data_IF_805506066395
#
_entry.id   IF_805506066395
#
_cell.length_a   1.000
_cell.length_b   1.000
_cell.length_c   1.000
_cell.angle_alpha   90.00
_cell.angle_beta   90.00
_cell.angle_gamma   90.00
#
_symmetry.space_group_name_H-M   'P 1'
#
loop_
_entity.id
_entity.type
_entity.pdbx_description
1 polymer ?
#
# COMPACT_ATOMS: atom_id res chain seq x y z
N UNK A 1 -3.88 26.41 15.61
CA UNK A 1 -2.35 26.39 15.27
C UNK A 1 -1.88 25.87 14.19
N UNK A 2 -1.69 26.51 13.03
CA UNK A 2 -0.72 25.68 11.86
C UNK A 2 -1.94 25.31 10.32
N UNK A 3 -3.10 25.53 10.33
CA UNK A 3 -3.42 25.14 8.86
C UNK A 3 -2.53 26.42 7.97
N UNK A 4 -1.32 25.75 8.07
CA UNK A 4 -0.27 26.34 7.30
C UNK A 4 -0.29 25.58 5.63
N UNK A 5 -1.43 26.72 4.89
CA UNK A 5 -1.03 26.69 3.55
C UNK A 5 -0.60 25.38 3.17
N UNK A 6 -1.36 25.01 2.15
CA UNK A 6 -1.26 23.95 1.16
C UNK A 6 -0.24 24.26 -0.11
N UNK A 7 0.87 24.16 -0.08
CA UNK A 7 1.88 23.90 -0.94
C UNK A 7 1.48 22.83 -1.84
N UNK A 8 1.06 23.57 -3.40
CA UNK A 8 0.69 22.59 -4.11
C UNK A 8 0.98 21.22 -4.23
N UNK A 9 0.24 20.47 -3.66
CA UNK A 9 0.91 19.27 -3.53
C UNK A 9 1.41 18.47 -4.61
N UNK A 10 2.74 17.80 -4.57
CA UNK A 10 3.36 17.21 -5.86
C UNK A 10 2.62 15.84 -6.60
N UNK A 11 2.02 15.66 -7.53
CA UNK A 11 0.99 14.65 -7.87
C UNK A 11 2.30 13.82 -8.30
N UNK A 12 2.10 12.31 -7.99
CA UNK A 12 2.50 11.22 -8.93
C UNK A 12 2.16 11.18 -9.97
N UNK A 13 3.00 10.96 -10.79
CA UNK A 13 2.55 10.30 -12.43
C UNK A 13 1.64 9.07 -11.76
N UNK A 14 2.48 7.96 -11.69
CA UNK A 14 1.57 6.95 -11.19
C UNK A 14 1.88 6.39 -9.43
N UNK A 15 0.38 6.58 -9.04
CA UNK A 15 0.39 6.34 -7.52
C UNK A 15 1.03 5.05 -6.99
N UNK A 16 1.86 5.03 -5.71
CA UNK A 16 2.14 3.92 -5.45
C UNK A 16 1.41 3.20 -4.28
N UNK A 17 1.30 2.09 -4.45
CA UNK A 17 -0.05 1.22 -3.75
C UNK A 17 1.22 0.04 -2.67
N UNK A 18 0.39 0.55 -1.70
CA UNK A 18 0.90 -0.29 -0.19
C UNK A 18 -0.16 -1.33 0.32
N UNK A 19 0.11 -2.20 1.22
CA UNK A 19 -0.84 -2.97 1.91
C UNK A 19 -0.41 -2.34 3.27
N UNK A 20 -1.71 -2.10 4.02
CA UNK A 20 -2.06 -1.53 5.21
C UNK A 20 -3.05 -2.69 6.01
N UNK A 21 -2.55 -2.15 7.90
CA UNK A 21 -3.74 -3.10 8.19
C UNK A 21 -2.93 -5.08 7.83
N UNK A 22 -4.48 -5.32 7.73
CA UNK A 22 -5.15 -6.81 7.49
C UNK A 22 -4.56 -7.17 5.76
N UNK A 23 -3.51 -6.11 5.05
CA UNK A 23 -3.70 -6.54 3.87
C UNK A 23 -4.41 -5.96 3.40
N UNK A 24 -4.61 -4.43 3.27
CA UNK A 24 -5.44 -3.16 2.76
C UNK A 24 -5.06 -2.89 1.73
N UNK A 25 -5.57 -2.31 0.72
CA UNK A 25 -5.06 -1.23 -0.46
C UNK A 25 -4.98 -0.30 -0.13
N UNK A 26 -3.73 0.50 0.32
CA UNK A 26 -4.02 2.12 0.35
C UNK A 26 -3.48 2.44 -0.67
N UNK A 27 -3.73 3.62 -1.65
CA UNK A 27 -2.84 4.30 -2.90
C UNK A 27 -2.58 5.78 -2.23
N UNK A 28 -1.12 5.87 -2.40
CA UNK A 28 -0.83 7.80 -2.58
C UNK A 28 -0.27 7.80 -3.32
N UNK A 29 -1.14 8.93 -3.78
CA UNK A 29 -0.61 10.05 -5.25
C UNK A 29 0.08 10.65 -5.34
N UNK A 30 0.49 11.04 -3.93
CA UNK A 30 1.00 12.81 -3.99
C UNK A 30 2.25 12.26 -2.94
N UNK A 31 3.35 13.78 -3.14
CA UNK A 31 4.51 13.42 -2.49
C UNK A 31 4.13 13.75 -0.94
N UNK A 32 3.37 14.71 -0.60
CA UNK A 32 3.12 14.79 0.33
C UNK A 32 2.23 13.23 1.88
N UNK A 33 1.73 12.79 1.07
CA UNK A 33 1.36 11.53 1.29
C UNK A 33 2.08 10.87 1.46
N UNK A 34 3.38 10.51 0.90
CA UNK A 34 4.76 9.62 0.93
C UNK A 34 5.37 10.17 2.41
N UNK A 35 5.41 11.31 1.91
CA UNK A 35 5.97 11.96 3.22
C UNK A 35 4.96 12.05 4.90
N UNK A 36 4.27 12.08 4.92
CA UNK A 36 3.32 11.72 5.88
C UNK A 36 3.05 10.29 6.29
N UNK A 37 2.86 9.74 5.23
CA UNK A 37 3.02 8.29 5.61
C UNK A 37 4.75 7.80 6.61
N UNK A 38 5.76 7.96 5.59
CA UNK A 38 7.20 8.03 6.22
C UNK A 38 7.14 8.74 7.75
N UNK A 39 6.57 9.85 8.11
CA UNK A 39 6.56 10.39 9.82
C UNK A 39 6.10 9.83 10.29
N UNK A 40 5.04 9.02 9.86
CA UNK A 40 3.65 8.28 10.76
C UNK A 40 4.36 6.48 11.11
N UNK A 41 5.16 6.55 10.40
CA UNK A 41 6.26 5.45 10.45
C UNK A 41 6.36 4.81 12.34
N UNK A 42 6.68 3.64 12.59
CA UNK A 42 7.31 3.60 14.08
C UNK A 42 8.61 3.75 14.18
N UNK A 43 9.03 3.91 14.67
CA UNK A 43 10.71 4.75 15.15
C UNK A 43 10.89 3.33 15.64
N UNK A 44 10.64 1.93 15.77
CA UNK A 44 11.50 0.61 16.64
C UNK A 44 11.28 0.48 14.96
N UNK A 45 10.64 0.56 14.13
CA UNK A 45 10.78 -0.32 12.72
C UNK A 45 11.23 0.81 11.35
N UNK A 46 11.93 1.98 11.63
CA UNK A 46 12.82 2.68 11.24
C UNK A 46 14.24 2.41 11.10
N UNK A 47 14.15 1.50 9.64
CA UNK A 47 15.94 1.30 9.41
C UNK A 47 16.71 2.22 7.94
N UNK A 48 17.37 1.89 7.65
CA UNK A 48 18.20 2.53 6.40
C UNK A 48 17.23 3.02 5.35
N UNK A 49 16.59 1.95 4.89
CA UNK A 49 15.37 2.62 3.75
C UNK A 49 13.92 3.42 4.06
N UNK A 50 14.25 3.24 4.78
CA UNK A 50 13.09 4.59 5.95
C UNK A 50 13.58 5.74 5.51
N UNK A 51 14.71 5.80 6.27
CA UNK A 51 15.97 7.02 5.62
C UNK A 51 15.67 7.33 4.71
N UNK A 52 16.43 6.34 3.44
CA UNK A 52 16.45 6.80 2.40
C UNK A 52 15.51 6.87 1.41
N UNK A 53 13.82 6.83 2.13
CA UNK A 53 13.17 6.98 0.98
C UNK A 53 12.83 8.25 1.97
N UNK A 54 12.88 8.75 3.00
CA UNK A 54 12.66 10.52 3.13
C UNK A 54 13.42 11.24 2.65
N UNK A 55 14.58 10.89 2.63
CA UNK A 55 15.76 11.95 1.88
C UNK A 55 15.52 12.37 0.48
N UNK A 56 14.75 10.55 -0.08
CA UNK A 56 14.65 11.11 -1.85
C UNK A 56 13.32 12.14 -1.37
N UNK A 57 12.38 12.09 -0.53
CA UNK A 57 10.82 12.64 -0.91
C UNK A 57 11.02 14.25 -0.38
N UNK A 58 12.41 14.30 0.14
CA UNK A 58 12.57 15.94 0.35
C UNK A 58 13.41 16.23 -0.69
N UNK A 59 14.48 15.40 -1.25
CA UNK A 59 15.19 15.95 -2.54
C UNK A 59 14.13 16.46 -3.41
N UNK A 60 13.41 15.43 -3.94
CA UNK A 60 12.31 15.56 -4.96
C UNK A 60 11.12 17.09 -4.84
N UNK A 61 11.56 17.54 -3.18
CA UNK A 61 10.53 18.22 -3.18
C UNK A 61 11.54 20.06 -3.83
N UNK A 62 12.69 19.76 -3.11
CA UNK A 62 13.65 20.75 -3.59
C UNK A 62 14.08 20.65 -5.30
N UNK A 63 13.23 19.59 -6.20
CA UNK A 63 13.79 19.26 -7.36
C UNK A 63 15.29 18.91 -7.87
N UNK A 64 15.75 18.51 -6.76
CA UNK A 64 17.05 17.58 -6.76
C UNK A 64 17.07 16.53 -7.39
N UNK A 65 16.40 15.84 -7.49
CA UNK A 65 15.80 14.28 -8.37
C UNK A 65 14.28 14.36 -8.62
N UNK A 66 14.06 13.77 -9.53
CA UNK A 66 13.14 13.44 -10.19
C UNK A 66 11.82 12.69 -9.30
N UNK A 67 10.76 13.50 -9.45
CA UNK A 67 9.61 12.33 -8.50
C UNK A 67 9.45 10.96 -8.47
N UNK A 68 10.08 10.04 -10.10
CA UNK A 68 9.65 8.77 -10.20
C UNK A 68 10.57 8.02 -9.41
N UNK A 69 12.30 9.15 -9.18
CA UNK A 69 13.15 8.74 -8.17
C UNK A 69 12.70 8.41 -6.72
N UNK A 70 11.90 9.46 -6.93
CA UNK A 70 11.42 9.05 -4.97
C UNK A 70 10.65 8.42 -4.47
N UNK A 71 9.46 8.13 -6.11
CA UNK A 71 8.71 7.02 -5.87
C UNK A 71 9.30 5.36 -5.76
N UNK A 72 10.01 5.34 -6.40
CA UNK A 72 11.36 4.17 -6.25
C UNK A 72 11.74 3.73 -5.53
N UNK A 73 12.59 4.81 -4.27
CA UNK A 73 12.91 4.68 -2.88
C UNK A 73 11.83 4.19 -2.11
N UNK A 74 10.63 5.03 -2.14
CA UNK A 74 9.47 4.76 -1.44
C UNK A 74 9.00 3.52 -1.88
N UNK A 75 8.64 2.87 -3.06
CA UNK A 75 8.53 1.27 -2.97
C UNK A 75 9.39 0.11 -2.73
N UNK A 76 11.06 0.84 -2.80
CA UNK A 76 11.67 -0.28 -2.25
C UNK A 76 11.89 -0.42 -0.65
N UNK A 77 11.29 0.56 0.09
CA UNK A 77 11.22 1.01 1.31
C UNK A 77 10.11 0.12 1.95
N UNK A 78 8.76 -0.02 0.99
CA UNK A 78 7.16 -0.90 1.14
C UNK A 78 7.98 -2.50 0.84
N UNK A 79 8.49 -2.69 -0.37
CA UNK A 79 8.75 -4.01 -0.28
C UNK A 79 10.25 -4.63 1.06
N UNK A 80 10.98 -3.52 1.24
CA UNK A 80 11.52 -4.03 2.66
C UNK A 80 11.02 -4.22 4.05
N UNK A 81 9.89 -3.31 4.57
CA UNK A 81 9.42 -3.20 5.73
C UNK A 81 8.08 -4.42 5.33
N UNK A 82 7.74 -5.13 3.97
CA UNK A 82 6.96 -6.12 4.03
C UNK A 82 5.26 -5.58 4.04
N UNK A 83 5.26 -4.39 3.31
CA UNK A 83 3.72 -3.38 2.95
C UNK A 83 3.96 -3.12 1.79
N UNK A 84 4.41 -3.79 0.86
CA UNK A 84 4.01 -3.88 -1.07
C UNK A 84 2.73 -4.41 -1.25
N UNK A 85 2.67 -4.10 -2.01
CA UNK A 85 1.08 -4.48 -2.62
C UNK A 85 0.74 -5.20 -3.34
N UNK A 86 0.79 -6.69 -2.91
CA UNK A 86 0.77 -7.95 -3.59
C UNK A 86 -0.27 -7.97 -5.10
N UNK A 87 -1.25 -7.49 -5.13
CA UNK A 87 -2.49 -7.26 -6.26
C UNK A 87 -3.69 -8.31 -5.42
N UNK A 88 -3.66 -8.61 -3.90
CA UNK A 88 -4.98 -9.33 -3.48
C UNK A 88 -5.28 -8.85 -2.82
N UNK A 89 -6.88 -8.23 -3.14
CA UNK A 89 -7.35 -8.00 -1.99
C UNK A 89 -7.96 -9.03 -1.05
N UNK A 90 -8.39 -8.66 0.31
CA UNK A 90 -8.67 -9.94 1.37
C UNK A 90 -9.74 -10.55 1.00
N UNK A 91 -10.53 -9.25 0.97
CA UNK A 91 -11.91 -9.61 0.52
C UNK A 91 -12.67 -10.53 -0.64
N UNK A 92 -11.95 -10.31 -1.30
CA UNK A 92 -12.27 -11.09 -2.98
C UNK A 92 -11.53 -11.98 -2.47
N UNK A 93 -10.83 -12.48 -1.91
CA UNK A 93 -10.14 -13.82 -1.84
C UNK A 93 -11.06 -14.38 -0.82
N UNK A 94 -11.37 -14.41 0.18
CA UNK A 94 -12.34 -14.52 0.94
C UNK A 94 -13.76 -14.20 0.31
N UNK A 95 -14.16 -13.96 -0.18
CA UNK A 95 -15.22 -13.94 -1.20
C UNK A 95 -15.41 -15.13 -2.24
N UNK A 96 -14.08 -15.32 -2.59
CA UNK A 96 -13.74 -16.50 -3.83
C UNK A 96 -13.86 -17.83 -2.81
N UNK A 97 -13.55 -17.90 -1.72
CA UNK A 97 -13.18 -18.99 -1.00
C UNK A 97 -14.16 -19.60 -0.16
N UNK A 98 -15.29 -18.21 0.07
CA UNK A 98 -17.09 -18.88 0.21
C UNK A 98 -17.42 -19.08 -0.94
N UNK A 99 -17.36 -18.78 -1.91
CA UNK A 99 -18.35 -19.56 -3.29
C UNK A 99 -17.44 -20.99 -3.52
N UNK A 100 -16.83 -20.93 -3.50
CA UNK A 100 -15.94 -22.24 -3.45
C UNK A 100 -16.56 -23.32 -2.97
N UNK A 101 -16.76 -23.16 -1.75
CA UNK A 101 -17.05 -23.98 -0.34
C UNK A 101 -18.54 -24.10 -0.63
N UNK A 102 -19.58 -22.93 -0.95
CA UNK A 102 -21.03 -23.25 -1.09
C UNK A 102 -20.73 -24.55 -2.07
N UNK A 103 -20.25 -24.23 -3.43
CA UNK A 103 -20.89 -25.21 -4.17
C UNK A 103 -19.99 -25.88 -3.94
N UNK A 104 -19.34 -27.03 -2.94
CA UNK A 104 -18.74 -28.09 -3.27
C UNK A 104 -20.04 -28.59 -1.93
N UNK A 105 -20.73 -27.58 -1.27
CA UNK A 105 -21.81 -28.45 -0.23
C UNK A 105 -23.47 -28.47 -1.07
N UNK A 106 -23.25 -27.51 -1.50
CA UNK A 106 -24.29 -28.06 -2.94
C UNK A 106 -24.21 -29.15 -3.90
N UNK A 107 -23.08 -28.95 -4.21
CA UNK A 107 -22.92 -30.76 -4.84
C UNK A 107 -23.01 -31.76 -3.95
N UNK A 108 -22.52 -31.91 -2.98
CA UNK A 108 -22.69 -32.88 -1.74
C UNK A 108 -24.32 -32.67 -1.75
N UNK A 109 -24.87 -32.33 -1.08
CA UNK A 109 -26.28 -32.58 -1.18
C UNK A 109 -27.38 -32.80 -2.44
N UNK A 110 -26.99 -32.42 -3.34
CA UNK A 110 -27.52 -32.94 -4.73
C UNK A 110 -27.17 -34.49 -5.03
N UNK A 111 -26.27 -34.99 -4.40
CA UNK A 111 -25.81 -36.28 -4.49
C UNK A 111 -26.14 -37.47 -3.88
N UNK A 112 -26.60 -37.34 -3.10
CA UNK A 112 -27.40 -38.40 -2.04
C UNK A 112 -28.52 -38.76 -2.86
N UNK A 113 -28.42 -39.96 -2.68
CA UNK A 113 -29.59 -40.56 -3.65
C UNK A 113 -30.53 -41.07 -2.47
N UNK A 114 -31.77 -40.53 -3.09
CA UNK A 114 -33.35 -40.73 -2.31
C UNK A 114 -33.69 -42.08 -2.23
N UNK A 115 -33.57 -43.32 -0.76
CA UNK A 115 -33.63 -44.67 -0.60
C UNK A 115 -35.49 -44.52 -0.08
#
# INVERSE_FOLDING_TARGET
>A
MQEGYIRSDIELRAPVVIAVGAGFKREIATLTGMQNFLKEWPPASRGESHATALRACEAARSGEIDLDKARQAFLAFAKKAGIEWTGADPVAVLREAKIRRNRARESRAQQRPAH
#
